data_IF_631287470314
#
_entry.id   IF_631287470314
#
_cell.length_a   1.000
_cell.length_b   1.000
_cell.length_c   1.000
_cell.angle_alpha   90.00
_cell.angle_beta   90.00
_cell.angle_gamma   90.00
#
_symmetry.space_group_name_H-M   'P 1'
#
loop_
_entity.id
_entity.type
_entity.pdbx_description
1 polymer ?
#
# COMPACT_ATOMS: atom_id res chain seq x y z
N UNK A 1 -19.21 -26.06 47.54
CA UNK A 1 -19.63 -25.08 46.67
C UNK A 1 -18.67 -24.32 45.99
N UNK A 2 -17.81 -25.31 44.58
CA UNK A 2 -17.20 -24.45 43.81
C UNK A 2 -17.56 -23.43 43.20
N UNK A 3 -17.04 -22.19 42.88
CA UNK A 3 -17.62 -21.39 42.18
C UNK A 3 -16.60 -21.65 40.94
N UNK A 4 -16.84 -22.02 39.72
CA UNK A 4 -16.26 -21.46 38.66
C UNK A 4 -16.41 -20.34 38.27
N UNK A 5 -15.22 -19.71 38.22
CA UNK A 5 -14.81 -18.35 37.72
C UNK A 5 -15.06 -18.22 35.97
N UNK A 6 -15.86 -18.40 35.61
CA UNK A 6 -15.91 -17.73 33.78
C UNK A 6 -15.66 -16.67 33.18
N UNK A 7 -13.94 -16.79 33.40
CA UNK A 7 -13.32 -15.79 32.83
C UNK A 7 -14.27 -15.38 31.49
N UNK A 8 -14.42 -13.84 31.17
CA UNK A 8 -14.41 -13.43 30.17
C UNK A 8 -13.95 -13.07 29.42
N UNK A 9 -13.99 -13.53 28.03
CA UNK A 9 -12.93 -13.31 26.78
C UNK A 9 -12.25 -11.63 26.52
N UNK A 10 -11.43 -11.46 26.34
CA UNK A 10 -10.74 -10.62 26.25
C UNK A 10 -11.58 -9.59 25.54
N UNK A 11 -12.21 -8.21 25.35
CA UNK A 11 -13.23 -7.52 24.47
C UNK A 11 -11.96 -7.04 23.04
N UNK A 12 -12.72 -7.15 21.86
CA UNK A 12 -11.83 -6.86 20.96
C UNK A 12 -11.42 -5.59 20.63
N UNK A 13 -10.26 -5.36 21.03
CA UNK A 13 -9.58 -3.62 20.57
C UNK A 13 -10.92 -2.99 19.55
N UNK A 14 -11.07 -1.74 19.97
CA UNK A 14 -12.05 -0.59 19.27
C UNK A 14 -11.22 -0.84 17.43
N UNK A 15 -12.31 -0.91 16.59
CA UNK A 15 -11.64 -0.23 15.32
C UNK A 15 -11.59 1.03 15.29
N UNK A 16 -9.80 1.82 14.49
CA UNK A 16 -9.83 2.66 14.33
C UNK A 16 -10.79 3.35 12.87
N UNK A 17 -11.85 3.65 12.74
CA UNK A 17 -12.76 4.15 12.05
C UNK A 17 -11.83 5.49 11.15
N UNK A 18 -11.09 6.16 11.64
CA UNK A 18 -10.73 6.76 10.48
C UNK A 18 -9.11 6.56 9.50
N UNK A 19 -8.80 5.24 10.46
CA UNK A 19 -7.73 4.34 9.43
C UNK A 19 -8.32 3.75 8.31
N UNK A 20 -9.94 3.12 8.74
CA UNK A 20 -10.59 2.69 7.84
C UNK A 20 -10.62 3.44 6.34
N UNK A 21 -11.09 4.60 7.11
CA UNK A 21 -11.43 5.50 5.79
C UNK A 21 -10.36 5.82 5.30
N UNK A 22 -9.13 6.37 5.71
CA UNK A 22 -7.77 6.51 5.23
C UNK A 22 -7.24 5.51 4.16
N UNK A 23 -7.49 4.03 4.61
CA UNK A 23 -7.40 2.94 3.74
C UNK A 23 -8.28 3.28 2.47
N UNK A 24 -9.71 3.40 2.50
CA UNK A 24 -10.43 3.11 1.36
C UNK A 24 -10.09 4.85 0.84
N UNK A 25 -9.83 5.74 1.03
CA UNK A 25 -9.44 6.76 0.30
C UNK A 25 -7.74 6.60 -0.23
N UNK A 26 -6.77 5.71 0.04
CA UNK A 26 -5.83 5.31 -0.28
C UNK A 26 -6.13 4.48 -2.03
N UNK A 27 -7.30 3.37 -1.49
CA UNK A 27 -7.43 2.55 -2.86
C UNK A 27 -8.10 3.38 -3.79
N UNK A 28 -9.07 4.18 -3.26
CA UNK A 28 -9.58 5.60 -4.73
C UNK A 28 -8.14 6.25 -5.40
N UNK A 29 -7.11 6.60 -4.86
CA UNK A 29 -6.29 6.86 -5.48
C UNK A 29 -5.62 6.07 -6.00
N UNK A 30 -5.71 4.65 -5.12
CA UNK A 30 -4.85 3.66 -6.54
C UNK A 30 -5.69 3.17 -7.75
N UNK A 31 -6.73 3.28 -7.70
CA UNK A 31 -7.69 3.23 -8.66
C UNK A 31 -7.69 4.44 -9.66
N UNK A 32 -7.57 5.18 -9.41
CA UNK A 32 -7.55 6.51 -10.37
C UNK A 32 -6.47 6.72 -11.18
N UNK A 33 -5.35 6.29 -10.58
CA UNK A 33 -3.69 6.29 -11.31
C UNK A 33 -3.87 5.11 -12.62
N UNK A 34 -4.80 4.11 -12.28
CA UNK A 34 -4.85 2.85 -13.54
C UNK A 34 -5.87 3.68 -14.09
N UNK A 35 -7.02 4.22 -13.90
CA UNK A 35 -7.27 4.67 -14.79
C UNK A 35 -7.36 5.90 -15.91
N UNK A 36 -6.68 6.84 -15.13
CA UNK A 36 -5.29 7.46 -16.24
C UNK A 36 -4.73 7.03 -16.45
N UNK A 37 -3.84 5.86 -16.45
CA UNK A 37 -3.11 5.14 -17.07
C UNK A 37 -3.21 4.46 -18.73
N UNK A 38 -4.31 3.57 -18.17
CA UNK A 38 -5.00 2.83 -19.17
C UNK A 38 -5.52 3.57 -20.24
N UNK A 39 -6.14 4.66 -19.48
CA UNK A 39 -6.98 5.50 -20.78
C UNK A 39 -5.96 6.43 -21.11
N UNK A 40 -4.50 6.07 -21.45
CA UNK A 40 -3.73 7.06 -22.08
C UNK A 40 -3.21 8.22 -21.61
N UNK A 41 -3.58 8.47 -20.22
CA UNK A 41 -3.22 9.96 -19.61
C UNK A 41 -2.00 9.28 -18.39
N UNK A 42 -1.16 9.04 -19.55
CA UNK A 42 0.08 8.87 -18.75
C UNK A 42 1.08 10.22 -17.61
N UNK A 43 2.31 10.19 -18.12
CA UNK A 43 2.78 11.36 -17.36
C UNK A 43 2.15 12.03 -18.42
N UNK A 44 1.91 13.60 -18.19
CA UNK A 44 1.60 14.80 -19.32
C UNK A 44 3.23 14.84 -19.67
N UNK A 45 2.96 14.97 -21.08
CA UNK A 45 4.41 15.71 -21.82
C UNK A 45 4.84 16.54 -21.23
N UNK A 46 6.04 16.82 -21.40
CA UNK A 46 6.75 18.62 -21.35
C UNK A 46 5.66 19.55 -22.33
N UNK A 47 5.37 19.09 -23.31
CA UNK A 47 4.67 19.89 -24.36
C UNK A 47 3.51 20.07 -23.57
N UNK A 48 2.95 19.44 -23.45
CA UNK A 48 1.49 18.90 -22.86
C UNK A 48 1.44 20.28 -21.35
N UNK A 49 2.01 20.24 -20.74
CA UNK A 49 2.37 20.96 -19.21
C UNK A 49 2.30 22.22 -19.86
N UNK A 50 3.01 22.94 -20.92
CA UNK A 50 3.48 24.03 -21.11
C UNK A 50 2.84 24.56 -21.94
N UNK A 51 2.15 23.86 -22.73
CA UNK A 51 0.67 24.40 -23.72
C UNK A 51 -0.58 24.54 -22.76
N UNK A 52 -0.76 23.57 -21.36
CA UNK A 52 -2.44 24.09 -20.87
C UNK A 52 -1.19 23.33 -19.39
N UNK A 53 -1.13 24.18 -18.76
CA UNK A 53 -0.92 24.28 -17.39
C UNK A 53 -1.45 23.83 -16.45
N UNK A 54 -2.44 24.46 -16.47
CA UNK A 54 -3.71 24.02 -15.42
C UNK A 54 -3.96 22.20 -15.54
N UNK A 55 -4.13 21.69 -16.47
CA UNK A 55 -4.63 20.69 -16.63
C UNK A 55 -3.39 19.46 -16.66
N UNK A 56 -2.23 20.29 -17.26
CA UNK A 56 -1.36 18.98 -17.05
C UNK A 56 -0.44 19.04 -15.91
N UNK A 57 -0.24 20.22 -14.65
CA UNK A 57 -0.63 20.42 -13.37
C UNK A 57 -1.12 19.53 -12.86
N UNK A 58 -2.48 19.08 -12.97
CA UNK A 58 -3.64 18.45 -12.53
C UNK A 58 -3.57 16.96 -12.52
N UNK A 59 -2.94 16.17 -14.41
CA UNK A 59 -2.57 15.07 -14.15
C UNK A 59 -1.36 14.91 -13.60
N UNK A 60 -0.49 15.77 -13.44
CA UNK A 60 0.84 15.64 -12.58
C UNK A 60 0.60 15.11 -10.97
N UNK A 61 -0.62 15.93 -10.41
CA UNK A 61 -1.29 15.54 -9.06
C UNK A 61 -1.52 14.60 -9.00
N UNK A 62 -2.74 13.97 -9.51
CA UNK A 62 -3.08 12.80 -9.42
C UNK A 62 -2.25 11.69 -9.38
N UNK A 63 -1.15 11.43 -10.15
CA UNK A 63 0.09 10.61 -10.25
C UNK A 63 0.53 10.95 -8.74
N UNK A 64 1.02 11.66 -8.15
CA UNK A 64 1.33 11.96 -7.12
C UNK A 64 0.42 11.46 -5.84
N UNK A 65 -0.68 11.52 -6.22
CA UNK A 65 -1.76 10.97 -5.11
C UNK A 65 -1.97 9.49 -5.39
N UNK A 66 -2.10 8.73 -6.50
CA UNK A 66 -1.73 7.52 -6.76
C UNK A 66 -0.38 7.09 -6.18
N UNK A 67 0.65 7.46 -6.08
CA UNK A 67 1.95 6.89 -5.45
C UNK A 67 1.47 7.34 -4.22
N UNK A 68 1.09 8.24 -3.47
CA UNK A 68 1.26 8.27 -2.46
C UNK A 68 0.10 7.50 -1.51
N UNK A 69 -1.01 7.13 -2.24
CA UNK A 69 -1.81 6.16 -2.13
C UNK A 69 -1.43 4.79 -1.89
N UNK A 70 -0.63 4.33 -2.53
CA UNK A 70 0.23 2.80 -2.90
C UNK A 70 1.05 2.68 -1.24
N UNK A 71 1.50 4.35 -1.26
CA UNK A 71 2.14 4.00 -0.03
C UNK A 71 1.61 4.23 1.40
N UNK A 72 0.53 4.84 1.36
CA UNK A 72 -0.32 4.98 2.75
C UNK A 72 -0.95 3.24 2.75
N UNK A 73 -0.98 2.48 1.74
CA UNK A 73 -2.02 1.39 1.76
C UNK A 73 -0.70 0.60 2.39
N UNK A 74 0.08 0.61 1.79
CA UNK A 74 1.30 -0.32 2.71
C UNK A 74 1.78 0.45 4.19
N UNK A 75 2.09 1.52 4.43
CA UNK A 75 2.16 2.12 5.66
C UNK A 75 1.27 1.50 6.55
N UNK A 76 -0.53 1.60 6.27
CA UNK A 76 -1.33 1.10 7.16
C UNK A 76 -1.34 -0.61 7.18
N UNK A 77 -0.95 -1.14 6.66
CA UNK A 77 -0.90 -2.82 6.41
C UNK A 77 0.32 -3.17 7.21
N UNK A 78 1.54 -2.25 7.23
CA UNK A 78 2.85 -2.50 8.29
C UNK A 78 2.09 -1.82 9.15
N UNK A 79 1.56 -0.94 10.00
CA UNK A 79 1.56 -0.57 11.23
C UNK A 79 0.06 -1.91 12.36
N UNK A 80 -0.62 -2.29 11.58
CA UNK A 80 -1.60 -2.88 12.37
C UNK A 80 -0.88 -4.63 12.01
N UNK A 81 -0.05 -4.64 11.28
CA UNK A 81 0.77 -6.20 10.89
C UNK A 81 -0.13 -7.09 10.17
N UNK A 82 0.04 -7.30 8.79
CA UNK A 82 -0.70 -8.28 8.18
C UNK A 82 -0.27 -9.67 8.55
N UNK A 83 -1.19 -10.22 9.10
CA UNK A 83 -1.13 -12.02 9.29
C UNK A 83 -2.19 -12.70 8.32
N UNK A 84 -1.89 -13.08 7.48
CA UNK A 84 -2.65 -13.67 6.33
C UNK A 84 -3.40 -14.78 7.21
N UNK A 85 -5.02 -15.02 6.82
CA UNK A 85 -5.55 -15.91 6.48
C UNK A 85 -6.34 -16.55 5.91
N UNK A 86 -6.90 -17.42 5.05
CA UNK A 86 -7.33 -17.85 3.63
C UNK A 86 -8.31 -16.92 3.08
N UNK A 87 -9.17 -16.45 4.10
CA UNK A 87 -10.09 -15.92 3.85
C UNK A 87 -9.97 -14.09 3.70
N UNK A 88 -8.84 -13.76 4.85
CA UNK A 88 -8.34 -12.48 4.03
C UNK A 88 -7.71 -12.84 2.59
N UNK A 89 -6.46 -13.53 2.25
CA UNK A 89 -6.42 -13.79 0.90
C UNK A 89 -7.06 -13.97 0.11
N UNK A 90 -8.46 -14.73 -0.07
CA UNK A 90 -9.44 -14.98 -1.05
C UNK A 90 -9.85 -13.62 -1.10
N UNK A 91 -10.20 -12.93 0.06
CA UNK A 91 -10.92 -11.82 -0.25
C UNK A 91 -9.25 -11.10 -0.89
N UNK A 92 -8.60 -10.51 -1.06
CA UNK A 92 -7.64 -9.60 -1.48
C UNK A 92 -7.45 -10.45 -3.22
N UNK A 93 -7.75 -11.63 -3.03
CA UNK A 93 -7.90 -11.85 -5.00
C UNK A 93 -8.71 -11.31 -5.25
N UNK A 94 -10.35 -11.82 -4.67
CA UNK A 94 -11.69 -11.13 -4.96
C UNK A 94 -11.74 -9.66 -5.21
N UNK A 95 -11.00 -8.57 -4.37
CA UNK A 95 -11.08 -7.68 -4.62
C UNK A 95 -10.08 -6.80 -5.76
N UNK A 96 -8.76 -7.92 -5.91
CA UNK A 96 -7.93 -7.28 -7.42
C UNK A 96 -8.88 -7.66 -8.40
N UNK A 97 -9.15 -8.92 -8.33
CA UNK A 97 -10.30 -9.26 -9.85
C UNK A 97 -11.79 -8.33 -10.12
N UNK A 98 -12.29 -8.07 -8.76
CA UNK A 98 -13.14 -7.13 -8.82
C UNK A 98 -12.57 -5.83 -9.09
N UNK A 99 -11.89 -4.89 -9.28
CA UNK A 99 -11.86 -3.81 -9.34
C UNK A 99 -11.18 -3.80 -10.76
N UNK A 100 -10.25 -4.53 -11.11
CA UNK A 100 -9.70 -4.83 -12.35
C UNK A 100 -10.66 -5.11 -13.30
N UNK A 101 -11.41 -6.06 -13.13
CA UNK A 101 -12.88 -6.32 -14.26
C UNK A 101 -13.76 -5.57 -14.20
N UNK A 102 -13.85 -4.62 -13.14
CA UNK A 102 -14.84 -3.21 -12.94
C UNK A 102 -14.33 -2.16 -13.94
N UNK A 103 -12.18 -2.24 -13.69
CA UNK A 103 -12.12 -0.76 -14.43
C UNK A 103 -12.16 -1.17 -16.33
N UNK A 104 -11.82 -2.40 -16.66
CA UNK A 104 -12.23 -2.73 -18.08
C UNK A 104 -13.59 -2.58 -18.27
N UNK A 105 -15.00 -2.98 -17.79
CA UNK A 105 -16.16 -2.73 -17.64
C UNK A 105 -16.81 -1.27 -18.29
N UNK A 106 -15.57 -0.42 -17.37
CA UNK A 106 -15.94 0.78 -17.23
C UNK A 106 -15.48 1.52 -18.83
N UNK A 107 -14.35 0.90 -19.48
CA UNK A 107 -13.86 1.36 -20.37
C UNK A 107 -14.59 1.28 -21.43
N UNK A 108 -15.11 -0.20 -21.31
CA UNK A 108 -15.86 -0.82 -22.39
C UNK A 108 -16.88 0.10 -22.84
N UNK A 109 -18.03 0.21 -21.44
CA UNK A 109 -19.44 0.85 -21.55
C UNK A 109 -19.24 2.48 -21.58
N UNK A 110 -17.85 2.94 -21.19
CA UNK A 110 -17.56 4.74 -21.89
C UNK A 110 -17.28 4.55 -23.43
N UNK A 111 -16.60 3.65 -24.01
CA UNK A 111 -16.53 3.60 -25.84
C UNK A 111 -15.01 3.71 -25.53
N UNK A 112 -13.86 3.70 -24.38
CA UNK A 112 -12.52 3.92 -24.28
C UNK A 112 -11.76 2.98 -24.65
N UNK A 113 -12.65 1.66 -24.74
CA UNK A 113 -12.02 0.20 -25.16
C UNK A 113 -12.98 -0.73 -26.15
N UNK A 114 -12.63 -1.47 -26.86
CA UNK A 114 -13.59 -2.21 -27.44
C UNK A 114 -13.76 -3.78 -27.12
N UNK A 115 -14.55 -4.20 -26.48
CA UNK A 115 -14.83 -5.62 -25.67
C UNK A 115 -14.23 -7.25 -26.24
N UNK A 116 -12.96 -7.58 -25.43
CA UNK A 116 -12.50 -8.45 -26.17
C UNK A 116 -12.21 -9.53 -25.39
N UNK A 117 -12.59 -11.05 -25.12
CA UNK A 117 -12.43 -12.07 -24.55
C UNK A 117 -10.62 -12.29 -23.84
N UNK A 118 -9.91 -11.35 -25.10
CA UNK A 118 -8.61 -11.42 -24.61
C UNK A 118 -8.18 -10.19 -23.19
N UNK A 119 -8.64 -9.57 -23.72
CA UNK A 119 -8.27 -8.57 -22.23
C UNK A 119 -9.54 -8.80 -21.40
N UNK A 120 -10.32 -9.38 -21.17
CA UNK A 120 -11.10 -9.54 -20.43
C UNK A 120 -10.37 -11.22 -19.49
N UNK A 121 -9.43 -11.73 -19.96
CA UNK A 121 -8.85 -12.74 -19.47
C UNK A 121 -7.76 -12.56 -18.77
N UNK A 122 -6.97 -11.00 -19.13
CA UNK A 122 -5.80 -10.33 -18.76
C UNK A 122 -6.39 -9.80 -17.25
N UNK A 123 -7.60 -9.34 -17.43
CA UNK A 123 -8.12 -8.81 -16.27
C UNK A 123 -8.59 -9.52 -15.14
N UNK A 124 -8.53 -10.81 -15.45
CA UNK A 124 -8.80 -11.76 -14.50
C UNK A 124 -7.45 -12.52 -13.99
N UNK A 125 -6.67 -11.48 -14.13
CA UNK A 125 -5.08 -12.10 -13.48
C UNK A 125 -4.33 -11.00 -12.96
N UNK A 126 -4.83 -10.27 -11.75
CA UNK A 126 -4.26 -8.99 -11.49
C UNK A 126 -3.31 -8.63 -11.09
N UNK A 127 -2.16 -9.97 -10.99
CA UNK A 127 -0.57 -9.63 -10.37
C UNK A 127 0.26 -9.81 -11.51
N UNK A 128 -0.64 -10.44 -12.94
CA UNK A 128 0.32 -9.89 -13.75
C UNK A 128 -0.02 -8.34 -14.49
N UNK A 129 -1.27 -8.07 -14.51
CA UNK A 129 -1.52 -6.56 -15.11
C UNK A 129 -1.21 -5.53 -13.81
N UNK A 130 -1.39 -5.39 -12.55
CA UNK A 130 -0.94 -4.51 -11.61
C UNK A 130 0.18 -5.23 -10.88
N UNK A 131 1.02 -3.98 -11.28
CA UNK A 131 2.58 -4.06 -10.62
C UNK A 131 2.36 -4.09 -8.72
N UNK A 132 1.14 -3.67 -8.44
CA UNK A 132 1.07 -3.01 -6.93
C UNK A 132 0.34 -4.31 -6.66
N UNK A 133 -0.29 -4.77 -7.30
CA UNK A 133 -0.86 -5.71 -6.68
C UNK A 133 -0.03 -7.11 -6.61
N UNK A 134 0.56 -7.49 -7.93
CA UNK A 134 1.66 -8.64 -7.32
C UNK A 134 2.67 -7.94 -6.25
N UNK A 135 3.24 -7.30 -6.30
CA UNK A 135 4.18 -6.77 -5.32
C UNK A 135 3.82 -7.08 -3.68
N UNK A 136 2.34 -6.67 -3.82
CA UNK A 136 1.36 -6.63 -2.42
C UNK A 136 1.16 -7.81 -2.01
N UNK A 137 0.72 -9.28 -3.13
CA UNK A 137 0.86 -10.37 -2.74
C UNK A 137 2.04 -10.88 -2.11
N UNK A 138 3.32 -10.56 -2.48
CA UNK A 138 4.54 -11.03 -2.28
C UNK A 138 4.67 -10.34 -0.63
N UNK A 139 4.19 -9.20 -0.37
CA UNK A 139 4.31 -8.62 0.66
C UNK A 139 3.91 -9.16 2.10
N UNK A 140 2.51 -9.67 1.59
CA UNK A 140 1.52 -10.69 2.04
C UNK A 140 2.16 -12.23 2.50
N UNK A 141 2.46 -12.96 1.78
CA UNK A 141 3.38 -13.87 1.99
C UNK A 141 4.78 -13.61 3.03
N UNK A 142 5.54 -13.28 2.69
CA UNK A 142 6.55 -12.32 3.55
C UNK A 142 6.53 -11.69 4.47
N UNK A 143 4.67 -10.82 5.43
CA UNK A 143 4.56 -10.55 6.49
C UNK A 143 4.89 -11.18 7.54
N UNK A 144 4.65 -12.46 7.83
CA UNK A 144 4.57 -13.43 8.67
C UNK A 144 6.26 -13.36 9.52
N UNK A 145 6.84 -13.65 8.34
CA UNK A 145 8.98 -13.74 8.54
C UNK A 145 8.85 -12.14 9.25
N UNK A 146 8.39 -11.19 8.49
CA UNK A 146 8.76 -9.56 8.99
C UNK A 146 8.40 -9.55 10.14
N UNK A 147 7.00 -9.90 10.50
CA UNK A 147 6.67 -10.06 11.85
C UNK A 147 7.53 -10.51 13.17
N UNK A 148 8.17 -11.53 13.04
CA UNK A 148 8.63 -12.37 13.53
C UNK A 148 10.02 -11.71 13.98
N UNK A 149 10.35 -11.28 12.92
CA UNK A 149 12.23 -10.42 12.69
C UNK A 149 12.02 -9.22 13.79
N UNK A 150 10.54 -8.14 13.38
CA UNK A 150 10.43 -7.05 14.10
C UNK A 150 9.84 -7.42 15.60
N UNK A 151 9.38 -9.02 15.80
CA UNK A 151 9.17 -8.60 17.44
C UNK A 151 10.07 -9.44 18.43
N UNK A 152 11.51 -9.86 17.29
CA UNK A 152 12.49 -9.95 17.90
C UNK A 152 13.34 -9.23 17.79
N UNK A 153 13.82 -8.48 17.24
CA UNK A 153 14.61 -7.81 17.00
C UNK A 153 14.90 -6.15 17.78
N UNK A 154 15.90 -5.83 18.60
CA UNK A 154 16.23 -4.88 18.95
C UNK A 154 15.73 -3.09 18.25
N UNK A 155 15.03 -2.56 19.11
CA UNK A 155 15.05 -1.14 18.62
C UNK A 155 16.07 -0.26 17.67
N UNK A 156 17.08 -0.78 18.64
CA UNK A 156 18.09 -0.03 18.09
C UNK A 156 18.59 -0.50 16.48
N UNK A 157 18.60 -2.12 16.22
CA UNK A 157 19.12 -2.87 15.19
C UNK A 157 17.75 -2.39 14.07
N UNK A 158 16.77 -2.44 14.64
CA UNK A 158 15.63 -2.23 13.45
C UNK A 158 16.15 -1.12 12.70
N UNK A 159 15.83 0.46 14.13
CA UNK A 159 16.20 1.46 13.47
C UNK A 159 17.45 1.66 12.16
N UNK A 160 18.19 0.70 12.89
CA UNK A 160 19.75 1.41 11.94
C UNK A 160 19.79 0.66 10.46
N UNK A 161 18.79 -0.65 10.54
CA UNK A 161 18.41 -1.42 9.25
C UNK A 161 17.59 -0.42 8.28
N UNK A 162 16.43 0.56 9.05
CA UNK A 162 15.80 1.04 8.64
C UNK A 162 16.60 2.73 7.59
N UNK A 163 17.78 2.82 8.75
CA UNK A 163 18.44 3.86 8.40
C UNK A 163 19.40 3.97 7.66
N UNK A 164 20.10 2.83 7.25
CA UNK A 164 20.64 1.98 6.14
C UNK A 164 19.82 2.17 4.67
N UNK A 165 18.62 1.11 5.45
CA UNK A 165 17.94 0.87 4.23
C UNK A 165 17.32 2.10 3.17
N UNK A 166 17.29 3.45 4.38
CA UNK A 166 16.26 4.78 3.46
C UNK A 166 17.48 5.71 3.03
N UNK A 167 18.57 5.60 3.34
CA UNK A 167 19.72 6.23 3.01
C UNK A 167 20.59 5.43 1.56
N UNK A 168 20.33 4.05 1.18
CA UNK A 168 20.61 3.61 -0.05
C UNK A 168 19.06 3.88 -1.44
N UNK A 169 18.21 4.03 -0.53
CA UNK A 169 16.50 3.86 -0.90
C UNK A 169 16.32 5.35 -1.66
N UNK A 170 16.88 5.97 -1.07
CA UNK A 170 16.77 7.65 -1.31
C UNK A 170 17.91 8.15 -1.52
N UNK A 171 18.82 8.38 -0.44
CA UNK A 171 20.16 8.90 -0.84
C UNK A 171 21.14 8.22 -1.99
N UNK A 172 21.44 7.47 -1.74
CA UNK A 172 22.27 6.91 -2.94
C UNK A 172 21.30 6.60 -4.18
N UNK A 173 20.29 6.37 -4.46
CA UNK A 173 19.16 6.37 -5.62
C UNK A 173 19.11 7.74 -6.62
N UNK A 174 19.22 8.91 -5.54
CA UNK A 174 19.07 10.13 -6.24
C UNK A 174 20.63 10.30 -6.59
N UNK A 175 21.59 10.04 -6.05
CA UNK A 175 22.93 10.19 -5.79
C UNK A 175 23.66 9.57 -7.29
N UNK A 176 23.50 8.56 -7.40
CA UNK A 176 24.23 7.54 -8.66
C UNK A 176 22.99 6.74 -9.33
N UNK A 177 21.50 6.68 -9.12
CA UNK A 177 20.41 5.85 -10.00
C UNK A 177 20.79 4.52 -10.39
N UNK A 178 21.34 3.79 -8.98
CA UNK A 178 22.07 2.57 -9.30
C UNK A 178 21.59 1.08 -9.03
N UNK A 179 20.02 1.62 -8.42
CA UNK A 179 19.39 0.55 -7.93
C UNK A 179 18.17 -0.09 -8.61
N UNK A 180 18.48 -1.03 -9.52
CA UNK A 180 17.78 -2.00 -10.48
C UNK A 180 16.38 -2.52 -9.96
N UNK A 181 16.95 -2.92 -8.52
CA UNK A 181 15.83 -3.86 -7.53
C UNK A 181 14.75 -3.32 -6.61
N UNK A 182 15.33 -1.99 -6.57
CA UNK A 182 13.95 -0.86 -5.98
C UNK A 182 12.73 -0.69 -7.08
N UNK A 183 13.59 -0.49 -8.50
CA UNK A 183 12.39 -0.38 -9.59
C UNK A 183 12.04 1.24 -9.03
N UNK A 184 12.61 2.20 -8.44
CA UNK A 184 12.22 3.66 -8.44
C UNK A 184 11.23 3.33 -6.98
N UNK A 185 10.78 2.60 -6.40
CA UNK A 185 9.96 2.40 -5.65
C UNK A 185 8.40 1.17 -5.98
N UNK A 186 8.45 0.64 -7.48
CA UNK A 186 7.85 0.15 -7.68
C UNK A 186 8.21 -1.80 -7.26
N UNK A 187 8.79 -2.37 -6.55
CA UNK A 187 8.98 -3.21 -5.94
C UNK A 187 8.78 -3.74 -4.69
N UNK A 188 8.57 -5.04 -4.83
CA UNK A 188 8.52 -6.09 -3.23
C UNK A 188 9.57 -5.50 -2.06
N UNK A 189 10.69 -5.10 -2.71
CA UNK A 189 11.85 -4.76 -1.79
C UNK A 189 11.43 -3.15 -1.39
N UNK A 190 10.47 -2.35 -2.02
CA UNK A 190 10.26 -1.24 -1.34
C UNK A 190 9.09 -1.19 -0.42
N UNK A 191 8.36 -2.26 -0.82
CA UNK A 191 6.97 -2.91 -0.04
C UNK A 191 7.50 -3.03 1.34
N UNK A 192 8.74 -3.95 1.93
CA UNK A 192 9.48 -4.42 2.49
C UNK A 192 9.59 -3.42 3.50
N UNK A 193 10.22 -2.49 3.06
CA UNK A 193 10.84 -1.23 3.68
C UNK A 193 9.87 -0.38 4.26
N UNK A 194 8.79 0.42 3.58
CA UNK A 194 7.90 0.53 3.99
C UNK A 194 7.07 0.07 4.93
N UNK A 195 6.74 -1.24 4.88
CA UNK A 195 6.42 -2.17 6.27
C UNK A 195 6.73 -1.73 7.19
N UNK A 196 8.02 -2.69 7.40
CA UNK A 196 8.77 -2.57 8.36
C UNK A 196 8.81 -0.48 9.17
N UNK A 197 8.99 0.02 8.34
CA UNK A 197 8.89 1.58 8.62
C UNK A 197 7.67 1.62 9.55
N UNK A 198 6.73 1.17 9.01
CA UNK A 198 5.45 1.22 9.78
C UNK A 198 5.21 0.46 11.19
N UNK A 199 5.72 -0.84 11.19
CA UNK A 199 6.58 -1.57 12.49
C UNK A 199 7.03 -1.02 13.38
N UNK A 200 7.91 -0.65 12.88
CA UNK A 200 8.89 -0.13 13.48
C UNK A 200 8.22 1.48 14.73
N UNK A 201 7.62 2.11 13.84
CA UNK A 201 6.64 3.78 14.17
C UNK A 201 5.58 2.80 15.24
N UNK A 202 4.97 1.57 14.85
CA UNK A 202 4.06 0.95 15.48
C UNK A 202 4.22 0.82 17.15
N UNK A 203 5.34 0.22 17.17
CA UNK A 203 6.61 -0.34 18.49
C UNK A 203 7.40 0.55 19.18
N UNK A 204 7.86 1.70 18.93
CA UNK A 204 8.66 2.92 19.26
C UNK A 204 8.06 3.80 19.01
N UNK A 205 7.17 4.42 18.25
CA UNK A 205 6.40 5.80 17.93
C UNK A 205 5.96 6.19 19.46
N UNK A 206 4.84 5.69 19.58
CA UNK A 206 4.39 6.12 21.01
C UNK A 206 4.90 5.26 22.47
N UNK A 207 6.38 4.90 22.23
CA UNK A 207 6.67 5.47 23.61
C UNK A 207 7.38 6.57 23.91
N UNK A 208 7.56 7.80 23.04
CA UNK A 208 7.80 9.04 23.39
C UNK A 208 6.85 9.63 23.70
N UNK A 209 5.47 9.15 23.69
CA UNK A 209 4.31 10.25 23.79
C UNK A 209 3.57 9.67 24.96
N UNK A 210 3.97 9.65 26.11
CA UNK A 210 3.56 9.24 27.49
C UNK A 210 2.46 10.36 27.99
N UNK A 211 2.60 11.95 27.16
CA UNK A 211 2.00 13.24 27.36
C UNK A 211 0.47 13.17 27.02
N UNK A 212 0.32 12.29 25.61
CA UNK A 212 -0.81 12.58 24.94
C UNK A 212 -2.25 11.48 25.96
N UNK A 213 -1.89 10.88 26.84
CA UNK A 213 -2.94 10.06 27.78
C UNK A 213 -3.44 11.11 29.01
N UNK A 214 -2.64 12.51 29.14
CA UNK A 214 -3.57 13.39 29.79
C UNK A 214 -3.86 14.77 28.97
N UNK A 215 -4.71 14.54 27.88
CA UNK A 215 -5.22 15.08 27.30
C UNK A 215 -6.66 14.52 26.67
N UNK A 216 -7.24 13.82 27.44
CA UNK A 216 -8.34 13.47 27.21
C UNK A 216 -9.47 14.49 28.19
N UNK A 217 -10.04 15.24 27.55
CA UNK A 217 -11.23 15.90 28.17
C UNK A 217 -12.68 14.86 27.55
#
# INVERSE_FOLDING_TARGET
MSTSSTASAPARAPRSSNIELLRIVAMLFIMFGHLSREGGAGLPSADFLHSVPFLGGLGVWFRMMNLTGVDIFVLISGYFAIRPRVNSVVSLFFQGIFYSVGMYAFWVLTKQADFSLGELSMHLKPMKVYWFFGSYVWLVLLAPVLNRYVESAMKRELGLFLAVYYFFACGMEWWMSTSSELQRGYSVLAFIGLYLLARYVRLHGVAGVSWLHDMTF
#
